data_IF_416518418019
#
_entry.id   IF_416518418019
#
_cell.length_a   1.000
_cell.length_b   1.000
_cell.length_c   1.000
_cell.angle_alpha   90.00
_cell.angle_beta   90.00
_cell.angle_gamma   90.00
#
_symmetry.space_group_name_H-M   'P 1'
#
loop_
_entity.id
_entity.type
_entity.pdbx_description
1 polymer ?
#
# COMPACT_ATOMS: atom_id res chain seq x y z
N UNK A 1 -23.00 -21.62 -8.89
CA UNK A 1 -22.75 -21.08 -9.25
C UNK A 1 -21.42 -20.84 -8.28
N UNK A 2 -19.56 -21.45 -8.38
CA UNK A 2 -18.55 -21.46 -8.18
C UNK A 2 -18.13 -19.64 -7.55
N UNK A 3 -18.24 -19.48 -6.41
CA UNK A 3 -17.57 -18.70 -5.87
C UNK A 3 -15.70 -18.74 -5.74
N UNK A 4 -15.40 -18.58 -7.30
CA UNK A 4 -14.09 -18.48 -7.40
C UNK A 4 -13.46 -17.74 -6.28
N UNK A 5 -12.58 -17.85 -5.17
CA UNK A 5 -12.49 -16.80 -4.15
C UNK A 5 -11.03 -16.49 -5.32
N UNK A 6 -11.19 -15.34 -5.56
CA UNK A 6 -9.77 -14.13 -6.26
C UNK A 6 -9.26 -14.81 -4.95
N UNK A 7 -8.08 -15.58 -5.34
CA UNK A 7 -6.77 -15.62 -4.24
C UNK A 7 -5.72 -13.96 -4.75
N UNK A 8 -5.86 -13.05 -4.13
CA UNK A 8 -4.71 -11.95 -4.51
C UNK A 8 -3.43 -12.72 -3.77
N UNK A 9 -2.69 -12.60 -4.56
CA UNK A 9 -1.18 -12.76 -4.34
C UNK A 9 -0.75 -12.28 -2.76
N UNK A 10 -0.20 -12.44 -1.94
CA UNK A 10 0.28 -12.25 -0.83
C UNK A 10 2.02 -11.46 -1.15
N UNK A 11 2.16 -10.65 -1.84
CA UNK A 11 3.56 -10.37 -1.95
C UNK A 11 3.83 -9.70 -0.06
N UNK A 12 5.33 -10.17 -0.10
CA UNK A 12 6.31 -9.72 0.81
C UNK A 12 7.18 -8.92 0.44
N UNK A 13 7.66 -8.04 1.32
CA UNK A 13 8.24 -6.90 0.51
C UNK A 13 8.91 -6.44 2.05
N UNK A 14 10.13 -6.05 1.68
CA UNK A 14 11.30 -5.96 3.10
C UNK A 14 10.92 -4.34 3.53
N UNK A 15 11.00 -3.66 2.48
CA UNK A 15 10.57 -2.06 2.95
C UNK A 15 8.78 -1.97 3.23
N UNK A 16 8.29 -3.17 2.74
CA UNK A 16 6.58 -3.32 3.76
C UNK A 16 6.62 -3.71 4.99
N UNK A 17 7.65 -4.61 5.24
CA UNK A 17 7.43 -4.99 6.50
C UNK A 17 8.43 -3.96 7.39
N UNK A 18 9.14 -3.04 6.98
CA UNK A 18 10.11 -2.32 7.66
C UNK A 18 8.91 -1.01 7.94
N UNK A 19 8.51 -0.70 6.89
CA UNK A 19 6.89 0.64 7.37
C UNK A 19 5.64 -0.01 8.06
N UNK A 20 5.40 -1.17 7.81
CA UNK A 20 4.07 -1.51 8.65
C UNK A 20 4.86 -3.07 9.24
N UNK A 21 5.58 -3.15 10.46
CA UNK A 21 6.13 -4.60 10.94
C UNK A 21 4.87 -5.79 11.24
N UNK A 22 5.18 -6.52 11.38
CA UNK A 22 4.16 -7.88 11.68
C UNK A 22 4.24 -8.07 13.50
N UNK A 23 3.05 -7.93 13.96
CA UNK A 23 2.66 -7.51 15.23
C UNK A 23 1.70 -8.59 15.88
N UNK A 24 1.73 -9.12 16.80
CA UNK A 24 0.09 -9.97 17.81
C UNK A 24 -0.59 -9.51 17.76
N UNK A 25 -0.56 -8.11 17.99
CA UNK A 25 -1.83 -7.29 17.79
C UNK A 25 -1.97 -6.11 16.71
N UNK A 26 -1.46 -6.66 15.99
CA UNK A 26 -1.44 -6.06 14.46
C UNK A 26 -3.11 -5.31 13.94
N UNK A 27 -2.92 -4.21 13.96
CA UNK A 27 -4.77 -3.98 13.02
C UNK A 27 -4.88 -4.36 11.59
N UNK A 28 -6.14 -4.09 11.30
CA UNK A 28 -6.43 -4.96 10.03
C UNK A 28 -5.65 -3.73 9.16
N UNK A 29 -5.60 -2.40 9.38
CA UNK A 29 -5.41 -1.37 8.30
C UNK A 29 -3.47 -1.43 8.27
N UNK A 30 -2.70 -1.75 9.21
CA UNK A 30 -1.18 -1.89 9.11
C UNK A 30 -1.29 -3.17 8.34
N UNK A 31 -2.03 -4.25 8.61
CA UNK A 31 -1.54 -5.16 7.29
C UNK A 31 -2.41 -5.09 6.19
N UNK A 32 -3.20 -4.24 6.04
CA UNK A 32 -3.37 -3.96 4.94
C UNK A 32 -2.84 -3.03 4.27
N UNK A 33 -2.01 -1.96 4.71
CA UNK A 33 -0.73 -1.26 4.17
C UNK A 33 0.25 -1.84 3.82
N UNK A 34 0.56 -2.99 4.38
CA UNK A 34 1.55 -3.69 4.26
C UNK A 34 0.94 -4.58 3.27
N UNK A 35 0.70 -5.06 2.79
CA UNK A 35 0.19 -6.03 1.28
C UNK A 35 -0.34 -5.13 0.59
N UNK A 36 -0.59 -3.56 0.50
CA UNK A 36 -0.44 -2.75 -0.89
C UNK A 36 0.77 -1.98 -1.05
N UNK A 37 1.87 -1.65 0.15
CA UNK A 37 3.41 -1.53 -0.27
C UNK A 37 3.83 -2.65 -0.99
N UNK A 38 3.77 -3.96 -0.64
CA UNK A 38 4.16 -5.20 -0.91
C UNK A 38 4.22 -5.50 -2.21
N UNK A 39 2.61 -5.14 -3.19
CA UNK A 39 1.95 -5.08 -4.15
C UNK A 39 2.95 -3.79 -5.00
N UNK A 40 3.09 -2.97 -4.22
CA UNK A 40 3.36 -1.77 -5.03
C UNK A 40 4.81 -2.20 -5.82
N UNK A 41 5.84 -2.69 -4.60
CA UNK A 41 7.13 -2.68 -5.27
C UNK A 41 7.21 -4.02 -6.27
N UNK A 42 6.25 -5.30 -5.61
CA UNK A 42 6.59 -6.12 -6.54
C UNK A 42 6.52 -5.77 -7.88
N UNK A 43 5.48 -4.76 -7.69
CA UNK A 43 4.70 -4.16 -9.74
C UNK A 43 6.02 -3.43 -10.47
N UNK A 44 7.02 -2.85 -9.52
CA UNK A 44 8.32 -1.63 -9.69
C UNK A 44 9.42 -2.72 -9.58
N UNK A 45 9.62 -4.03 -9.40
CA UNK A 45 11.08 -5.11 -9.31
C UNK A 45 11.48 -4.74 -8.00
N UNK A 46 10.88 -3.70 -6.92
CA UNK A 46 11.42 -3.52 -5.64
C UNK A 46 12.72 -2.12 -6.23
N UNK A 47 12.67 -1.82 -7.18
CA UNK A 47 13.76 -0.61 -7.88
C UNK A 47 13.18 0.87 -7.44
N UNK A 48 12.80 0.68 -6.25
CA UNK A 48 12.75 2.24 -5.66
C UNK A 48 13.74 2.97 -4.86
N UNK A 49 14.11 3.77 -5.27
CA UNK A 49 15.66 4.45 -5.13
C UNK A 49 15.64 5.72 -3.92
N UNK A 50 14.21 6.32 -3.71
CA UNK A 50 13.98 7.54 -3.02
C UNK A 50 12.89 7.29 -2.27
N UNK A 51 12.13 8.02 -1.03
CA UNK A 51 11.10 8.41 -1.04
C UNK A 51 9.87 8.97 -1.46
N UNK A 52 10.81 10.10 -2.64
CA UNK A 52 9.67 10.97 -3.83
C UNK A 52 9.37 9.89 -4.68
N UNK A 53 10.40 8.84 -5.35
CA UNK A 53 9.91 8.09 -5.84
C UNK A 53 8.67 7.17 -5.38
N UNK A 54 9.17 6.30 -4.65
CA UNK A 54 8.29 5.85 -3.95
C UNK A 54 6.52 6.18 -3.48
N UNK A 55 6.49 7.86 -3.31
CA UNK A 55 5.47 8.51 -3.26
C UNK A 55 4.75 8.20 -5.00
N UNK A 56 6.02 9.09 -5.43
CA UNK A 56 5.20 9.06 -7.21
C UNK A 56 4.77 8.05 -7.47
N UNK A 57 4.81 6.36 -7.45
CA UNK A 57 4.16 5.49 -7.68
C UNK A 57 3.11 5.38 -7.02
N UNK A 58 3.22 5.89 -5.55
CA UNK A 58 1.81 5.25 -4.90
C UNK A 58 0.75 6.19 -5.25
N UNK A 59 0.93 7.74 -5.64
CA UNK A 59 -0.32 8.38 -6.01
C UNK A 59 -0.57 7.78 -7.14
N UNK A 60 0.09 7.38 -8.10
CA UNK A 60 -0.84 6.59 -9.26
C UNK A 60 -1.24 5.06 -9.73
N UNK A 61 -0.95 4.71 -8.13
CA UNK A 61 -1.31 3.07 -7.50
C UNK A 61 -2.37 2.77 -7.35
N UNK A 62 -3.22 2.09 -7.71
CA UNK A 62 -4.46 1.00 -7.57
C UNK A 62 -3.96 -0.24 -7.44
N UNK A 63 -4.34 -0.72 -6.06
CA UNK A 63 -3.87 -2.25 -5.32
C UNK A 63 -5.08 -3.37 -6.12
N UNK A 64 -5.11 -4.26 -6.39
CA UNK A 64 -5.33 -5.27 -7.42
C UNK A 64 -6.95 -5.75 -6.61
N UNK A 65 -6.74 -5.56 -5.18
CA UNK A 65 -8.29 -6.03 -4.40
C UNK A 65 -8.86 -4.56 -4.64
N UNK A 66 -8.13 -3.14 -4.66
CA UNK A 66 -9.04 -2.42 -5.00
C UNK A 66 -9.54 -1.70 -6.38
N UNK A 67 -8.87 -2.33 -7.53
CA UNK A 67 -9.39 -2.31 -8.74
C UNK A 67 -10.32 -3.46 -9.35
N UNK A 68 -10.37 -4.59 -8.52
CA UNK A 68 -11.49 -5.36 -8.70
C UNK A 68 -12.52 -5.00 -8.19
N UNK A 69 -12.90 -4.42 -6.87
CA UNK A 69 -13.62 -3.56 -5.93
C UNK A 69 -14.07 -2.40 -7.11
N UNK A 70 -13.22 -2.05 -8.10
CA UNK A 70 -14.19 -1.14 -9.18
C UNK A 70 -14.46 -1.84 -10.32
N UNK A 71 -14.15 -2.76 -10.41
CA UNK A 71 -13.96 -3.63 -12.34
C UNK A 71 -15.75 -4.41 -11.91
N UNK A 72 -15.74 -4.82 -10.30
CA UNK A 72 -17.05 -5.51 -10.13
C UNK A 72 -17.97 -5.24 -8.81
N UNK A 73 -18.34 -4.06 -9.21
CA UNK A 73 -19.03 -3.34 -8.15
C UNK A 73 -19.82 -3.62 -7.36
N UNK A 74 -20.03 -3.96 -6.06
CA UNK A 74 -20.66 -4.30 -5.02
C UNK A 74 -20.91 -3.44 -3.91
N UNK A 75 -22.42 -3.88 -2.84
CA UNK A 75 -22.56 -2.76 -2.27
C UNK A 75 -20.90 -2.67 -1.19
N UNK A 76 -19.95 -3.39 -0.92
CA UNK A 76 -19.12 -2.52 -0.21
C UNK A 76 -17.49 -2.21 -1.07
N UNK A 77 -17.74 -1.89 -2.38
CA UNK A 77 -17.09 -1.16 -3.29
C UNK A 77 -16.51 0.22 -2.41
N UNK A 78 -17.45 0.62 -2.22
CA UNK A 78 -17.27 2.64 -2.12
C UNK A 78 -17.15 2.04 -0.61
N UNK A 79 -17.21 1.89 0.20
CA UNK A 79 -15.97 1.40 1.67
C UNK A 79 -14.92 1.06 1.32
N UNK A 80 -14.94 -0.18 0.29
CA UNK A 80 -13.19 -0.19 0.13
C UNK A 80 -12.72 0.71 -0.55
N UNK A 81 -12.68 0.87 -1.76
CA UNK A 81 -12.08 2.19 -2.40
C UNK A 81 -12.48 3.47 -1.14
N UNK A 82 -13.46 4.28 -0.98
CA UNK A 82 -12.89 5.10 0.38
C UNK A 82 -11.94 4.87 1.66
N UNK A 83 -11.94 3.92 2.24
CA UNK A 83 -11.35 3.21 2.97
C UNK A 83 -9.33 2.97 2.40
N UNK A 84 -9.49 2.79 1.40
CA UNK A 84 -8.05 2.96 0.66
C UNK A 84 -7.40 4.19 0.21
N UNK A 85 -8.34 5.27 -0.38
CA UNK A 85 -7.97 6.46 -1.07
C UNK A 85 -7.76 7.40 0.02
N UNK A 86 -8.64 7.26 1.45
CA UNK A 86 -9.21 8.36 2.51
C UNK A 86 -8.21 7.48 3.88
N UNK A 87 -7.84 6.57 3.82
CA UNK A 87 -6.82 5.73 5.42
C UNK A 87 -5.91 5.37 5.25
N UNK A 88 -5.90 4.28 4.28
CA UNK A 88 -4.62 3.61 3.97
C UNK A 88 -3.59 3.91 2.95
N UNK A 89 -3.91 4.35 2.27
CA UNK A 89 -3.24 5.09 1.06
C UNK A 89 -2.16 6.69 2.19
N UNK A 90 -2.88 7.61 2.62
CA UNK A 90 -2.07 8.30 3.33
C UNK A 90 -1.22 7.73 4.50
N UNK A 91 -1.60 7.36 5.08
CA UNK A 91 -1.08 6.18 6.25
C UNK A 91 0.06 5.88 5.25
N UNK A 92 0.07 5.02 4.38
CA UNK A 92 1.89 4.63 3.87
C UNK A 92 2.22 5.84 3.52
N UNK A 93 1.66 6.98 2.51
CA UNK A 93 2.41 8.43 2.43
C UNK A 93 3.10 8.93 3.95
N UNK A 94 2.12 8.96 5.08
CA UNK A 94 3.13 9.00 6.06
C UNK A 94 4.12 8.57 6.51
N UNK A 95 3.66 7.38 6.55
CA UNK A 95 4.83 6.02 7.14
C UNK A 95 6.25 6.22 6.34
N UNK A 96 6.48 6.49 5.29
CA UNK A 96 7.26 6.68 4.05
C UNK A 96 8.13 8.35 4.18
N UNK A 97 7.47 9.11 4.60
CA UNK A 97 7.90 10.44 4.94
C UNK A 97 9.14 10.55 6.26
N UNK A 98 8.55 9.56 7.24
CA UNK A 98 9.00 9.49 8.90
C UNK A 98 10.03 8.67 8.13
N UNK A 99 10.06 7.86 7.69
CA UNK A 99 10.53 6.29 7.29
C UNK A 99 12.41 6.76 6.55
N UNK A 100 11.84 7.64 5.70
CA UNK A 100 13.06 8.33 5.02
C UNK A 100 13.18 9.47 5.41
N UNK A 101 12.95 10.32 6.87
CA UNK A 101 13.01 11.36 7.36
C UNK A 101 14.40 12.31 7.36
N UNK A 102 15.83 11.34 6.92
CA UNK A 102 16.49 11.56 6.48
C UNK A 102 16.78 12.39 4.77
N UNK A 103 15.74 11.91 4.27
CA UNK A 103 16.01 12.52 2.67
C UNK A 103 15.27 13.82 2.68
N UNK A 104 13.93 13.88 3.32
CA UNK A 104 13.50 15.06 3.27
C UNK A 104 14.35 16.01 3.89
N UNK A 105 14.86 15.88 5.30
CA UNK A 105 15.58 17.35 5.92
C UNK A 105 16.65 17.21 5.11
N UNK A 106 17.55 16.56 4.42
CA UNK A 106 18.67 17.44 3.48
C UNK A 106 18.13 18.23 2.26
N UNK A 107 17.35 17.85 2.00
CA UNK A 107 16.02 18.79 0.68
C UNK A 107 16.01 20.10 0.95
N UNK A 108 16.88 21.11 2.52
CA UNK A 108 16.74 22.46 2.58
C UNK A 108 18.33 22.25 2.21
N UNK A 109 18.79 22.72 1.57
CA UNK A 109 20.34 23.27 1.22
C UNK A 109 20.25 24.21 -0.44
#
# INVERSE_FOLDING_TARGET
MGNTEKFHSSYESKLGNALFPKKEDENYFNHEARSFVSELLHKYDGNINSAKEFIELLENFIPSRIQDEIDNPSWATEKEVNRWENMIKPMIINRVKKFFDSEFKNSTL
#
